data_IF_527075798660
#
_entry.id   IF_527075798660
#
_cell.length_a   1.000
_cell.length_b   1.000
_cell.length_c   1.000
_cell.angle_alpha   90.00
_cell.angle_beta   90.00
_cell.angle_gamma   90.00
#
_symmetry.space_group_name_H-M   'P 1'
#
loop_
_entity.id
_entity.type
_entity.pdbx_description
1 polymer ?
#
# COMPACT_ATOMS: atom_id res chain seq x y z
N UNK A 1 -32.82 17.19 -26.14
CA UNK A 1 -33.76 17.19 -24.66
C UNK A 1 -33.48 15.74 -24.37
N UNK A 2 -33.73 14.72 -24.76
CA UNK A 2 -33.27 13.28 -23.85
C UNK A 2 -31.88 12.84 -24.25
N UNK A 3 -31.26 12.82 -25.15
CA UNK A 3 -29.53 12.89 -25.16
C UNK A 3 -28.89 13.67 -24.05
N UNK A 4 -29.41 14.92 -24.37
CA UNK A 4 -28.56 16.05 -23.10
C UNK A 4 -28.88 15.27 -21.79
N UNK A 5 -30.08 15.10 -21.39
CA UNK A 5 -29.98 14.62 -19.79
C UNK A 5 -29.25 13.12 -20.00
N UNK A 6 -29.62 12.54 -20.71
CA UNK A 6 -28.84 11.07 -20.72
C UNK A 6 -27.79 11.15 -20.58
N UNK A 7 -26.65 11.64 -21.00
CA UNK A 7 -25.45 12.59 -21.23
C UNK A 7 -24.87 13.36 -20.13
N UNK A 8 -26.15 13.97 -19.46
CA UNK A 8 -25.57 15.02 -18.19
C UNK A 8 -25.60 14.01 -16.83
N UNK A 9 -26.69 12.71 -16.74
CA UNK A 9 -26.87 11.90 -16.09
C UNK A 9 -25.36 11.02 -15.62
N UNK A 10 -24.95 10.60 -17.20
CA UNK A 10 -24.08 9.12 -17.25
C UNK A 10 -22.44 10.28 -16.57
N UNK A 11 -22.29 11.57 -17.05
CA UNK A 11 -21.12 12.55 -16.49
C UNK A 11 -21.12 12.87 -15.17
N UNK A 12 -22.43 13.10 -14.62
CA UNK A 12 -22.81 13.06 -13.01
C UNK A 12 -22.68 11.76 -12.41
N UNK A 13 -22.86 10.71 -12.84
CA UNK A 13 -22.62 8.90 -11.96
C UNK A 13 -21.09 8.92 -12.30
N UNK A 14 -20.23 9.26 -13.43
CA UNK A 14 -19.07 9.03 -13.90
C UNK A 14 -17.83 10.12 -12.72
N UNK A 15 -18.67 10.97 -12.27
CA UNK A 15 -17.98 11.77 -11.32
C UNK A 15 -18.13 11.11 -9.86
N UNK A 16 -19.23 11.07 -9.33
CA UNK A 16 -19.43 10.41 -8.20
C UNK A 16 -18.52 8.92 -7.99
N UNK A 17 -18.58 8.09 -9.26
CA UNK A 17 -18.06 6.51 -9.40
C UNK A 17 -16.12 7.33 -8.81
N UNK A 18 -15.53 8.02 -10.08
CA UNK A 18 -14.29 8.47 -9.87
C UNK A 18 -14.33 8.81 -8.61
N UNK A 19 -14.73 9.61 -8.05
CA UNK A 19 -14.80 10.18 -6.51
C UNK A 19 -14.69 9.01 -5.26
N UNK A 20 -15.60 8.31 -5.29
CA UNK A 20 -15.69 7.24 -4.57
C UNK A 20 -14.68 6.40 -4.55
N UNK A 21 -13.83 6.13 -5.52
CA UNK A 21 -12.77 5.62 -6.00
C UNK A 21 -11.29 6.18 -5.72
N UNK A 22 -11.44 7.52 -5.64
CA UNK A 22 -10.16 8.39 -5.20
C UNK A 22 -10.33 8.08 -4.27
N UNK A 23 -11.56 8.81 -3.06
CA UNK A 23 -11.49 8.77 -1.65
C UNK A 23 -11.04 7.05 -0.90
N UNK A 24 -11.41 6.17 -1.50
CA UNK A 24 -10.93 4.73 -1.17
C UNK A 24 -9.71 4.67 -0.95
N UNK A 25 -9.19 5.40 -2.17
CA UNK A 25 -7.65 4.98 -2.18
C UNK A 25 -6.73 6.10 -1.26
N UNK A 26 -7.07 6.84 -1.17
CA UNK A 26 -6.83 8.12 -0.13
C UNK A 26 -6.69 7.82 0.95
N UNK A 27 -7.65 7.05 1.65
CA UNK A 27 -8.28 6.28 2.87
C UNK A 27 -6.82 5.26 2.86
N UNK A 28 -6.41 4.06 1.81
CA UNK A 28 -5.52 3.46 1.49
C UNK A 28 -3.83 4.19 2.00
N UNK A 29 -3.50 5.13 1.22
CA UNK A 29 -2.80 5.34 1.35
C UNK A 29 -2.42 6.43 2.79
N UNK A 30 -3.04 7.40 3.11
CA UNK A 30 -3.63 7.61 4.82
C UNK A 30 -2.77 6.60 6.12
N UNK A 31 -3.33 5.12 5.34
CA UNK A 31 -2.74 4.53 6.70
C UNK A 31 -1.95 3.77 6.51
N UNK A 32 -1.83 3.84 5.07
CA UNK A 32 0.06 3.49 4.92
C UNK A 32 0.93 4.54 5.53
N UNK A 33 0.78 5.52 5.13
CA UNK A 33 1.37 6.81 5.84
C UNK A 33 1.90 6.65 6.95
N UNK A 34 0.65 6.80 7.62
CA UNK A 34 0.63 6.24 9.14
C UNK A 34 1.12 5.40 9.50
N UNK A 35 1.18 4.46 8.92
CA UNK A 35 1.87 2.75 9.52
C UNK A 35 3.33 3.18 9.22
N UNK A 36 3.72 3.95 8.25
CA UNK A 36 5.22 4.26 8.17
C UNK A 36 5.53 5.78 9.05
N UNK A 37 5.30 6.64 9.27
CA UNK A 37 5.17 7.20 10.88
C UNK A 37 5.61 6.63 12.20
N UNK A 38 4.41 5.57 12.01
CA UNK A 38 4.37 4.71 13.56
C UNK A 38 6.23 3.69 13.69
N UNK A 39 6.14 3.33 12.28
CA UNK A 39 7.33 2.94 12.42
C UNK A 39 8.87 3.39 12.48
N UNK A 40 8.33 4.85 12.10
CA UNK A 40 9.63 5.50 12.18
C UNK A 40 9.97 5.77 14.06
N UNK A 41 8.87 5.59 14.71
CA UNK A 41 8.72 5.72 15.84
C UNK A 41 9.27 4.59 17.00
N UNK A 42 9.03 3.39 15.95
CA UNK A 42 9.56 1.97 16.43
C UNK A 42 10.91 1.72 16.42
N UNK A 43 11.59 1.44 17.39
CA UNK A 43 13.11 0.98 17.12
C UNK A 43 13.18 0.01 16.52
N UNK A 44 13.79 -0.35 15.51
CA UNK A 44 13.68 -1.63 14.03
C UNK A 44 13.62 -3.03 14.74
N UNK A 45 12.55 -3.83 14.20
CA UNK A 45 12.41 -5.03 14.88
C UNK A 45 10.95 -5.35 15.09
N UNK A 46 10.57 -5.96 16.22
CA UNK A 46 9.17 -6.47 16.40
C UNK A 46 8.18 -5.55 16.98
N UNK A 47 8.58 -4.52 16.96
CA UNK A 47 7.40 -2.95 16.93
C UNK A 47 7.29 -2.76 15.66
N UNK A 48 7.99 -3.00 14.87
CA UNK A 48 7.71 -2.51 13.50
C UNK A 48 6.32 -3.32 12.87
N UNK A 49 6.58 -4.98 13.50
CA UNK A 49 5.68 -6.06 12.96
C UNK A 49 4.37 -5.91 13.86
N UNK A 50 4.32 -5.36 15.04
CA UNK A 50 3.25 -4.48 15.77
C UNK A 50 2.87 -3.56 14.83
N UNK A 51 3.31 -2.68 14.16
CA UNK A 51 2.47 -1.42 13.26
C UNK A 51 2.08 -2.09 12.32
N UNK A 52 2.10 -3.39 11.81
CA UNK A 52 2.38 -4.05 10.00
C UNK A 52 0.98 -4.90 10.55
N UNK A 53 0.95 -5.27 11.82
CA UNK A 53 0.11 -6.46 12.32
C UNK A 53 -1.00 -5.68 13.14
N UNK A 54 -1.37 -4.51 12.87
CA UNK A 54 -2.40 -4.14 13.41
C UNK A 54 -3.96 -4.85 13.17
N UNK A 55 -4.70 -4.54 13.86
CA UNK A 55 -6.40 -5.07 13.55
C UNK A 55 -6.93 -4.32 12.19
N UNK A 56 -6.48 -2.87 12.45
CA UNK A 56 -7.22 -2.11 11.35
C UNK A 56 -5.90 -1.98 10.10
N UNK A 57 -4.96 -2.43 10.09
CA UNK A 57 -4.15 -2.93 9.22
C UNK A 57 -4.23 -4.04 8.38
N UNK A 58 -4.63 -5.22 9.36
CA UNK A 58 -4.79 -6.36 8.89
C UNK A 58 -6.76 -6.27 8.15
N UNK A 59 -7.25 -5.93 8.29
CA UNK A 59 -8.68 -5.46 8.20
C UNK A 59 -8.89 -4.94 6.53
N UNK A 60 -7.34 -4.31 6.67
CA UNK A 60 -7.86 -3.16 5.41
C UNK A 60 -7.16 -3.42 4.07
N UNK A 61 -6.06 -4.55 4.52
CA UNK A 61 -4.77 -5.13 3.43
C UNK A 61 -4.49 -6.04 3.33
N UNK A 62 -4.59 -6.96 2.39
CA UNK A 62 -4.66 -8.36 1.85
C UNK A 62 -3.03 -8.84 2.78
N UNK A 63 -2.38 -8.34 2.45
CA UNK A 63 -1.03 -8.10 3.02
C UNK A 63 0.31 -7.20 3.28
N UNK A 64 0.71 -6.95 4.91
CA UNK A 64 1.29 -5.65 4.77
C UNK A 64 2.94 -6.04 5.10
N UNK A 65 3.48 -5.00 5.26
CA UNK A 65 5.29 -5.53 4.84
C UNK A 65 6.35 -3.91 5.05
N UNK A 66 7.30 -4.46 5.84
CA UNK A 66 8.67 -3.53 5.73
C UNK A 66 9.82 -4.19 5.08
N UNK A 67 10.02 -3.09 4.09
CA UNK A 67 11.29 -3.85 3.38
C UNK A 67 12.31 -3.23 4.18
N UNK A 68 13.16 -3.52 4.30
CA UNK A 68 14.82 -2.74 5.00
C UNK A 68 16.09 -2.35 3.90
N UNK A 69 16.53 -1.50 4.47
CA UNK A 69 17.70 -1.15 3.37
C UNK A 69 18.66 -2.63 2.88
N UNK A 70 18.88 -3.20 4.83
CA UNK A 70 19.99 -4.48 4.16
C UNK A 70 19.34 -5.54 3.48
N UNK A 71 17.92 -5.66 3.04
CA UNK A 71 17.47 -6.71 2.16
C UNK A 71 16.56 -7.77 3.08
N UNK A 72 16.61 -7.38 3.97
CA UNK A 72 15.46 -8.23 5.08
C UNK A 72 13.59 -7.21 4.99
N UNK A 73 13.01 -7.98 4.94
CA UNK A 73 11.66 -7.84 5.22
C UNK A 73 10.22 -8.64 5.94
N UNK A 74 9.77 -7.78 6.96
CA UNK A 74 9.03 -8.12 7.65
C UNK A 74 7.53 -8.31 6.79
N UNK A 75 6.91 -9.23 7.03
CA UNK A 75 5.53 -9.51 6.71
C UNK A 75 4.39 -10.42 7.27
N UNK A 76 3.06 -9.50 7.14
CA UNK A 76 1.90 -9.96 7.95
C UNK A 76 0.64 -10.19 6.96
N UNK A 77 -0.04 -11.14 7.11
CA UNK A 77 0.40 -12.48 7.58
C UNK A 77 1.69 -12.87 6.92
N UNK A 78 2.48 -14.08 7.83
CA UNK A 78 3.61 -14.81 7.51
C UNK A 78 3.43 -15.18 6.09
N UNK A 79 3.87 -15.58 5.00
CA UNK A 79 3.77 -16.40 3.98
C UNK A 79 5.58 -16.73 3.92
N UNK A 80 5.82 -17.89 2.89
CA UNK A 80 6.82 -18.61 2.53
C UNK A 80 7.71 -17.14 1.12
N UNK A 81 8.22 -17.17 1.38
CA UNK A 81 9.64 -16.08 0.81
C UNK A 81 10.54 -16.97 0.45
N UNK A 82 10.85 -16.37 -1.59
CA UNK A 82 11.84 -17.05 -1.90
C UNK A 82 12.82 -16.56 -1.36
N UNK A 83 14.35 -17.56 -1.54
CA UNK A 83 15.61 -17.04 -0.70
C UNK A 83 16.17 -16.16 -1.10
N UNK A 84 15.94 -15.49 -2.45
CA UNK A 84 16.51 -14.61 -2.95
C UNK A 84 15.56 -13.41 -3.66
N UNK A 85 14.75 -13.34 -3.03
CA UNK A 85 13.52 -12.15 -2.94
C UNK A 85 14.18 -10.60 -2.11
N UNK A 86 15.03 -9.92 -2.75
CA UNK A 86 14.97 -8.72 -2.07
C UNK A 86 14.11 -7.80 -1.94
N UNK A 87 13.64 -7.08 -1.25
CA UNK A 87 12.63 -5.47 -1.20
C UNK A 87 12.49 -4.95 -2.19
N UNK A 88 14.29 -4.32 -1.73
CA UNK A 88 14.87 -3.37 -2.89
C UNK A 88 14.96 -3.48 -4.74
N UNK A 89 14.40 -4.57 -4.88
CA UNK A 89 14.56 -4.39 -6.24
C UNK A 89 13.19 -4.58 -6.61
N UNK A 90 11.79 -4.60 -5.71
CA UNK A 90 10.45 -4.32 -6.08
C UNK A 90 10.12 -3.01 -6.68
N UNK A 91 9.15 -2.89 -7.18
CA UNK A 91 7.95 -1.35 -7.95
C UNK A 91 8.31 -0.62 -6.75
N UNK A 92 7.42 -1.38 -5.77
CA UNK A 92 6.52 -0.43 -4.58
C UNK A 92 8.06 -0.12 -4.06
N UNK A 93 9.09 -0.57 -3.74
CA UNK A 93 10.26 0.04 -2.75
C UNK A 93 10.86 0.74 -3.43
N UNK A 94 11.17 0.64 -4.80
CA UNK A 94 12.13 1.97 -5.53
C UNK A 94 11.42 2.86 -5.81
N UNK A 95 9.81 2.72 -6.11
CA UNK A 95 8.94 4.05 -6.10
C UNK A 95 9.00 5.16 -5.06
N UNK A 96 8.69 4.13 -3.78
CA UNK A 96 8.49 4.59 -2.57
C UNK A 96 9.61 5.42 -1.90
N UNK A 97 11.05 4.84 -2.22
CA UNK A 97 12.38 5.47 -2.30
C UNK A 97 12.38 6.96 -3.37
N UNK A 98 12.03 6.57 -4.07
CA UNK A 98 12.00 7.84 -5.06
C UNK A 98 10.77 9.51 -5.15
N UNK A 99 9.64 8.84 -4.17
CA UNK A 99 8.81 9.83 -4.14
C UNK A 99 8.88 10.68 -2.54
N UNK A 100 8.17 11.80 -2.78
CA UNK A 100 7.77 12.54 -1.28
C UNK A 100 6.42 12.32 -1.14
N UNK A 101 6.44 11.45 -0.33
CA UNK A 101 5.04 11.10 0.87
C UNK A 101 4.76 9.84 0.14
N UNK A 102 3.18 8.95 0.34
CA UNK A 102 3.24 7.73 0.13
C UNK A 102 2.30 8.13 -1.61
N UNK A 103 2.82 6.46 -1.87
CA UNK A 103 2.17 6.36 -3.77
C UNK A 103 1.72 4.90 -3.64
N UNK A 104 1.04 5.15 -4.58
CA UNK A 104 0.45 3.61 -5.49
C UNK A 104 1.05 3.33 -6.28
N UNK A 105 1.93 1.62 -6.10
CA UNK A 105 2.83 1.24 -7.66
C UNK A 105 1.67 0.88 -8.60
N UNK A 106 2.16 0.88 -9.67
CA UNK A 106 1.41 0.43 -10.76
C UNK A 106 1.13 -1.27 -10.18
N UNK A 107 0.41 -1.83 -10.87
CA UNK A 107 -0.35 -3.10 -10.81
C UNK A 107 1.16 -4.41 -11.16
N UNK A 108 1.56 -5.52 -10.17
CA UNK A 108 2.58 -6.14 -10.27
C UNK A 108 2.47 -7.49 -9.65
N UNK A 109 3.34 -8.58 -10.30
CA UNK A 109 2.89 -9.97 -9.64
C UNK A 109 3.24 -10.09 -8.13
N UNK A 110 2.39 -10.51 -6.93
CA UNK A 110 3.03 -10.27 -5.68
C UNK A 110 4.53 -11.22 -5.80
N UNK A 111 4.76 -11.45 -5.08
CA UNK A 111 5.92 -12.94 -5.05
C UNK A 111 5.86 -14.08 -4.55
N UNK A 112 5.41 -13.75 -3.06
CA UNK A 112 4.94 -15.28 -2.57
C UNK A 112 3.55 -15.91 -3.03
N UNK A 113 2.36 -15.37 -3.43
CA UNK A 113 1.51 -15.43 -3.57
C UNK A 113 0.95 -15.82 -5.03
N UNK A 114 1.69 -15.53 -5.98
CA UNK A 114 1.53 -15.12 -7.72
C UNK A 114 -0.03 -14.29 -8.21
N UNK A 115 -0.02 -13.24 -6.73
CA UNK A 115 -1.34 -12.49 -7.20
C UNK A 115 -1.17 -11.09 -7.75
N UNK A 116 -1.94 -10.92 -8.56
CA UNK A 116 -2.12 -9.36 -9.24
C UNK A 116 -2.67 -8.59 -8.15
N UNK A 117 -1.30 -7.61 -7.57
CA UNK A 117 -1.65 -6.50 -6.58
C UNK A 117 -1.47 -5.33 -6.79
N UNK A 118 -2.23 -4.17 -6.54
CA UNK A 118 -1.92 -2.90 -6.01
C UNK A 118 -1.17 -2.94 -4.72
N UNK A 119 -0.07 -1.56 -4.90
CA UNK A 119 0.33 -1.74 -3.40
C UNK A 119 0.40 -0.13 -2.99
N UNK A 120 0.30 0.17 -1.62
CA UNK A 120 0.27 1.79 -1.62
C UNK A 120 1.19 1.53 -0.87
N UNK A 121 2.72 2.37 -0.65
CA UNK A 121 3.77 2.17 -0.05
C UNK A 121 4.05 3.66 0.27
N UNK A 122 4.98 3.89 1.42
CA UNK A 122 5.48 5.02 2.36
C UNK A 122 7.00 5.07 2.88
N UNK A 123 7.98 5.69 2.55
CA UNK A 123 9.10 5.75 2.74
C UNK A 123 9.12 5.98 4.24
N UNK A 124 9.61 5.00 5.45
CA UNK A 124 9.85 5.05 6.80
C UNK A 124 10.85 5.88 6.86
N UNK A 125 10.42 7.64 6.90
CA UNK A 125 12.42 7.98 7.59
C UNK A 125 12.40 8.60 9.20
N UNK A 126 13.56 7.49 9.51
CA UNK A 126 14.27 8.45 10.67
C UNK A 126 14.99 9.55 10.51
N UNK A 127 15.21 10.30 11.45
CA UNK A 127 15.77 11.75 11.88
C UNK A 127 17.63 11.52 11.07
N UNK A 128 18.12 10.62 10.55
CA UNK A 128 19.08 10.45 10.14
C UNK A 128 19.23 9.48 8.80
N UNK A 129 18.07 8.82 8.19
CA UNK A 129 18.34 8.09 6.94
C UNK A 129 16.80 7.61 6.85
N UNK A 130 16.60 7.19 5.50
CA UNK A 130 15.28 6.51 5.54
C UNK A 130 15.57 4.99 6.21
N UNK A 131 15.26 4.83 7.06
CA UNK A 131 15.68 3.17 7.68
C UNK A 131 14.40 2.21 6.91
N UNK A 132 13.79 2.23 6.59
CA UNK A 132 12.93 1.30 5.32
C UNK A 132 11.67 1.62 4.57
N UNK A 133 11.17 0.84 3.88
CA UNK A 133 9.71 1.15 3.55
C UNK A 133 8.37 0.24 3.97
N UNK A 134 7.39 0.67 4.22
CA UNK A 134 6.43 0.48 4.82
C UNK A 134 5.47 0.27 3.36
N UNK A 135 5.02 -0.65 2.92
CA UNK A 135 4.51 -1.12 1.96
C UNK A 135 2.89 -2.23 2.58
N UNK A 136 1.59 -1.86 1.51
CA UNK A 136 0.69 -2.34 1.98
C UNK A 136 0.29 -3.17 0.78
N UNK A 137 -0.28 -4.13 0.11
CA UNK A 137 -0.75 -4.98 -0.97
C UNK A 137 -2.25 -4.80 -0.58
N UNK A 138 -3.03 -4.34 -1.47
CA UNK A 138 -4.07 -4.94 -1.82
C UNK A 138 -4.41 -6.09 -2.76
N UNK A 139 -4.60 -7.57 -2.55
CA UNK A 139 -5.16 -8.17 -3.70
C UNK A 139 -6.45 -8.17 -3.86
N UNK A 140 -7.36 -8.84 -4.65
CA UNK A 140 -8.51 -8.69 -5.16
C UNK A 140 -9.45 -7.30 -4.81
N UNK A 141 -10.25 -6.74 -5.68
CA UNK A 141 -10.23 -5.68 -5.43
C UNK A 141 -11.71 -5.77 -4.69
N UNK A 142 -11.74 -5.44 -3.27
CA UNK A 142 -12.59 -5.45 -2.14
C UNK A 142 -14.01 -5.28 -2.98
N UNK A 143 -15.14 -6.01 -3.09
CA UNK A 143 -16.63 -5.64 -3.41
C UNK A 143 -16.93 -4.24 -2.89
N UNK A 144 -17.01 -3.20 -3.94
CA UNK A 144 -17.08 -1.74 -3.80
C UNK A 144 -17.76 -1.70 -2.98
N UNK A 145 -17.51 -0.88 -1.72
CA UNK A 145 -18.87 0.22 -0.95
C UNK A 145 -19.74 0.42 -1.93
N UNK A 146 -21.22 -0.31 -2.01
CA UNK A 146 -21.88 0.39 -3.06
C UNK A 146 -22.30 2.02 -2.42
#
# INVERSE_FOLDING_TARGET
MLRTTIDTEMSGLSASATQSVGNWLRGKLDLTQLMAQQASLATAGAAANAVIGAPAVRDTFYVSYVGRRDGCYDMVPQDEVPPDCDPRQRPWYKEAVAAIGPILAEPYTFASRGALVITAAATVRDAVAPCCVSATATSRLAPWPA
#
